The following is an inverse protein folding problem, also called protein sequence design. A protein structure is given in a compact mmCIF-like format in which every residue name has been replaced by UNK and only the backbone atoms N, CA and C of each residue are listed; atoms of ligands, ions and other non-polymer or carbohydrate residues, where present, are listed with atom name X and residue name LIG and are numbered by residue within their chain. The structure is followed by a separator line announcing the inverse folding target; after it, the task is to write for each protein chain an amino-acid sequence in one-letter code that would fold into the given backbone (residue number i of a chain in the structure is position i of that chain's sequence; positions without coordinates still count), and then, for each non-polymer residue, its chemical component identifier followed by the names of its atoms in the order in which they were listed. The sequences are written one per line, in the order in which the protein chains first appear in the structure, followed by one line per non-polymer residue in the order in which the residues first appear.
data_IF_501241665974
#
_entry.id   IF_501241665974
#
_cell.length_a   1.000
_cell.length_b   1.000
_cell.length_c   1.000
_cell.angle_alpha   90.00
_cell.angle_beta   90.00
_cell.angle_gamma   90.00
#
_symmetry.space_group_name_H-M   'P 1'
#
loop_
_entity.id
_entity.type
_entity.pdbx_description
1 polymer ?
#
# COMPACT_ATOMS: atom_id res chain seq x y z
N UNK A 1 -18.07 -15.82 5.43
CA UNK A 1 -17.71 -14.16 5.33
C UNK A 1 -18.97 -13.45 5.90
N UNK A 2 -20.29 -13.79 5.09
CA UNK A 2 -21.26 -12.65 5.66
C UNK A 2 -21.16 -12.92 7.25
N UNK A 3 -20.91 -13.78 8.19
CA UNK A 3 -21.41 -14.03 9.32
C UNK A 3 -20.18 -13.52 10.25
N UNK A 4 -19.12 -13.60 9.55
CA UNK A 4 -17.96 -12.34 10.21
C UNK A 4 -18.01 -11.30 10.31
N UNK A 5 -18.97 -10.41 9.41
CA UNK A 5 -18.99 -9.06 9.21
C UNK A 5 -19.98 -8.83 10.75
N UNK A 6 -21.07 -9.32 10.71
CA UNK A 6 -22.17 -9.29 11.58
C UNK A 6 -21.89 -8.53 12.88
N UNK A 7 -20.05 -9.01 13.34
CA UNK A 7 -20.01 -8.55 14.66
C UNK A 7 -18.95 -7.12 14.57
N UNK A 8 -18.58 -6.76 13.66
CA UNK A 8 -17.68 -5.57 12.89
C UNK A 8 -18.84 -4.23 13.25
N UNK A 9 -17.76 -3.02 14.47
CA UNK A 9 -18.04 -1.95 14.32
C UNK A 9 -17.79 -0.81 12.95
N UNK A 10 -18.93 -0.70 12.54
CA UNK A 10 -18.55 0.52 11.50
C UNK A 10 -18.70 1.62 11.56
N UNK A 11 -18.12 2.34 10.84
CA UNK A 11 -17.65 3.80 11.03
C UNK A 11 -17.97 4.25 9.70
N UNK A 12 -18.41 6.02 9.68
CA UNK A 12 -18.59 6.91 8.15
C UNK A 12 -17.55 7.52 7.99
N UNK A 13 -16.96 8.10 9.65
CA UNK A 13 -15.83 8.78 9.29
C UNK A 13 -14.69 8.02 9.77
N UNK A 14 -13.09 8.29 9.48
CA UNK A 14 -11.74 7.79 9.81
C UNK A 14 -11.68 8.32 11.19
N UNK A 15 -12.16 9.90 11.26
CA UNK A 15 -11.36 10.41 12.51
C UNK A 15 -12.07 9.29 14.39
N UNK A 16 -13.62 9.56 13.98
CA UNK A 16 -14.34 8.66 14.99
C UNK A 16 -13.89 6.85 15.15
N UNK A 17 -13.19 6.85 14.03
CA UNK A 17 -12.88 5.09 13.72
C UNK A 17 -11.69 4.95 14.76
N UNK A 18 -10.50 6.24 14.65
CA UNK A 18 -9.22 6.29 15.28
C UNK A 18 -9.62 6.70 16.74
N UNK A 19 -10.34 7.48 17.08
CA UNK A 19 -10.13 7.69 18.31
C UNK A 19 -11.09 6.81 19.32
N UNK A 20 -12.75 6.32 18.46
CA UNK A 20 -13.11 5.05 19.28
C UNK A 20 -12.61 3.54 19.10
N UNK A 21 -11.61 3.06 18.10
CA UNK A 21 -11.44 1.95 17.83
C UNK A 21 -9.99 1.07 18.59
N UNK A 22 -9.48 1.62 19.81
CA UNK A 22 -8.36 1.53 20.34
C UNK A 22 -7.64 0.53 18.99
N UNK A 23 -7.32 0.78 18.10
CA UNK A 23 -6.55 -0.10 16.96
C UNK A 23 -5.23 -0.06 17.02
N UNK A 24 -4.72 -1.37 16.47
CA UNK A 24 -3.54 -1.46 16.65
C UNK A 24 -2.68 -1.54 15.37
N UNK A 25 -3.72 -1.22 14.42
CA UNK A 25 -3.39 -1.58 12.82
C UNK A 25 -4.23 -0.83 12.35
N UNK A 26 -4.00 -0.12 11.07
CA UNK A 26 -4.95 0.59 10.41
C UNK A 26 -4.23 0.04 8.69
N UNK A 27 -5.39 -0.77 8.04
CA UNK A 27 -5.13 -0.79 6.78
C UNK A 27 -5.78 -0.17 5.64
N UNK A 28 -5.12 0.96 4.81
CA UNK A 28 -5.62 1.76 3.63
C UNK A 28 -5.58 1.48 2.49
N UNK A 29 -6.87 0.91 2.34
CA UNK A 29 -7.45 0.52 1.20
C UNK A 29 -8.20 1.44 -0.05
N UNK A 30 -8.13 2.52 0.28
CA UNK A 30 -8.64 3.91 0.10
C UNK A 30 -8.23 4.18 -1.23
N UNK A 31 -9.04 5.04 -2.23
CA UNK A 31 -8.70 5.55 -3.63
C UNK A 31 -6.96 6.36 -3.19
N UNK A 32 -6.12 6.61 -4.08
CA UNK A 32 -4.45 6.95 -3.91
C UNK A 32 -4.75 8.45 -3.34
N UNK A 33 -5.72 9.22 -4.24
CA UNK A 33 -6.00 10.82 -3.54
C UNK A 33 -5.90 11.15 -1.64
N UNK A 34 -6.40 9.99 -1.07
CA UNK A 34 -6.73 9.81 0.27
C UNK A 34 -5.83 9.10 1.30
N UNK A 35 -4.69 8.25 0.36
CA UNK A 35 -3.94 7.46 1.16
C UNK A 35 -2.84 8.12 2.22
N UNK A 36 -2.15 9.40 1.89
CA UNK A 36 -1.00 10.17 2.45
C UNK A 36 -1.95 10.64 4.04
N UNK A 37 -3.29 11.78 3.52
CA UNK A 37 -4.22 12.70 5.02
C UNK A 37 -4.45 10.72 5.76
N UNK A 38 -5.17 9.63 5.35
CA UNK A 38 -5.71 8.66 6.03
C UNK A 38 -4.09 8.05 6.85
N UNK A 39 -3.12 8.05 6.41
CA UNK A 39 -1.84 7.11 7.00
C UNK A 39 -1.57 7.92 8.03
N UNK A 40 -1.48 9.49 7.61
CA UNK A 40 -1.14 10.58 8.86
C UNK A 40 -1.71 10.69 9.96
N UNK A 41 -2.59 10.38 9.78
CA UNK A 41 -3.76 10.29 10.53
C UNK A 41 -3.69 8.98 11.87
N UNK A 42 -4.12 8.15 10.82
CA UNK A 42 -4.07 6.95 11.70
C UNK A 42 -2.26 7.00 12.70
N UNK A 43 -1.11 6.98 12.17
CA UNK A 43 -0.12 7.34 12.67
C UNK A 43 0.02 8.28 13.86
N UNK A 44 -0.63 9.22 13.63
CA UNK A 44 -0.44 10.42 14.86
C UNK A 44 -1.38 9.80 15.88
N UNK A 45 -2.78 9.03 15.63
CA UNK A 45 -3.72 8.48 16.57
C UNK A 45 -3.05 7.16 17.04
N UNK A 46 -1.49 7.07 16.69
CA UNK A 46 -1.11 5.99 17.71
C UNK A 46 -0.75 4.14 17.11
N UNK A 47 -1.79 4.14 15.82
CA UNK A 47 -1.89 3.02 15.43
C UNK A 47 -0.46 2.96 14.43
N UNK A 48 -0.34 1.37 13.73
CA UNK A 48 0.67 1.06 12.82
C UNK A 48 -0.30 1.11 11.76
N UNK A 49 0.31 1.46 10.47
CA UNK A 49 -0.35 1.71 9.22
C UNK A 49 0.68 0.53 8.46
N UNK A 50 -0.67 0.18 6.98
CA UNK A 50 -0.63 -0.36 5.90
C UNK A 50 -1.46 0.47 4.98
N UNK A 51 -0.53 0.76 3.89
CA UNK A 51 -0.97 1.46 2.76
C UNK A 51 -1.16 0.70 1.65
N UNK A 52 -2.27 0.55 0.80
CA UNK A 52 -1.78 0.03 -0.64
C UNK A 52 -1.49 1.07 -1.82
N UNK A 53 -0.28 0.64 -2.95
CA UNK A 53 0.37 1.18 -3.49
C UNK A 53 -0.99 1.95 -4.55
N UNK A 54 -0.32 3.00 -5.05
CA UNK A 54 0.50 4.00 -4.86
C UNK A 54 0.64 4.43 -3.23
N UNK A 55 2.08 4.81 -2.61
CA UNK A 55 1.73 5.34 -1.19
C UNK A 55 0.85 7.09 -0.94
N UNK A 56 0.89 7.82 -2.41
CA UNK A 56 0.37 8.90 -2.67
C UNK A 56 0.51 8.89 -3.83
N UNK A 57 -0.16 10.41 -4.35
CA UNK A 57 0.06 10.92 -6.12
C UNK A 57 1.36 11.71 -6.28
N UNK A 58 1.98 12.32 -5.04
CA UNK A 58 3.03 13.08 -5.34
C UNK A 58 4.45 12.72 -4.51
N UNK A 59 5.46 13.02 -4.90
CA UNK A 59 6.76 12.55 -4.29
C UNK A 59 6.77 13.65 -2.87
N UNK A 60 6.20 14.76 -2.91
CA UNK A 60 6.03 15.73 -1.38
C UNK A 60 5.23 15.02 -0.82
N UNK A 61 4.04 14.51 -1.14
CA UNK A 61 2.92 13.67 -0.43
C UNK A 61 3.70 12.62 0.42
N UNK A 62 4.47 11.77 -0.38
CA UNK A 62 5.11 10.79 0.39
C UNK A 62 6.18 10.98 1.62
N UNK A 63 6.76 12.26 1.22
CA UNK A 63 7.63 12.95 2.57
C UNK A 63 6.89 12.95 3.52
N UNK A 64 5.38 13.79 3.53
CA UNK A 64 4.64 13.70 4.91
C UNK A 64 4.34 12.62 5.47
N UNK A 65 4.54 11.89 5.14
CA UNK A 65 3.86 10.23 5.44
C UNK A 65 5.25 9.80 5.69
N UNK A 66 6.54 9.77 5.75
CA UNK A 66 7.76 9.73 6.21
C UNK A 66 7.84 10.20 7.69
N UNK A 67 7.89 12.11 7.41
CA UNK A 67 7.71 12.31 8.14
C UNK A 67 7.09 12.06 9.54
N UNK A 68 5.59 11.91 9.07
CA UNK A 68 4.53 11.31 10.25
C UNK A 68 5.05 9.73 11.01
N UNK A 69 5.57 8.88 10.04
CA UNK A 69 6.20 7.80 10.26
C UNK A 69 7.73 7.84 11.88
N UNK A 70 8.56 8.72 11.23
CA UNK A 70 9.12 8.92 11.87
C UNK A 70 8.93 9.85 13.42
N UNK A 71 7.92 10.63 13.28
CA UNK A 71 7.45 11.46 14.71
C UNK A 71 6.66 10.55 15.38
N UNK A 72 5.80 9.55 14.99
CA UNK A 72 4.81 8.88 15.62
C UNK A 72 5.89 7.94 16.18
N UNK A 73 6.52 7.07 15.73
CA UNK A 73 7.51 6.06 16.17
C UNK A 73 6.80 4.46 15.72
N UNK A 74 5.79 4.77 15.08
CA UNK A 74 4.74 3.58 14.45
C UNK A 74 5.23 2.98 13.70
N UNK A 75 5.06 1.43 12.82
CA UNK A 75 5.22 0.64 11.77
C UNK A 75 4.20 0.78 10.95
N UNK A 76 5.15 1.61 9.55
CA UNK A 76 4.27 1.61 7.97
C UNK A 76 5.07 0.64 7.18
N UNK A 77 4.11 0.34 6.62
CA UNK A 77 4.07 -1.10 5.59
C UNK A 77 3.36 -0.71 4.22
N UNK A 78 4.05 0.19 3.19
CA UNK A 78 4.04 0.14 2.06
C UNK A 78 3.20 -1.30 1.19
N UNK A 79 1.98 -1.16 0.81
CA UNK A 79 1.90 -2.34 0.01
C UNK A 79 2.27 -2.94 -1.01
N UNK A 80 3.66 -2.90 -1.41
CA UNK A 80 4.19 -3.54 -3.05
C UNK A 80 4.20 -4.99 -2.69
N UNK A 81 3.10 -5.36 -3.21
CA UNK A 81 2.70 -7.37 -3.25
C UNK A 81 3.86 -8.15 -3.98
N UNK A 82 4.73 -6.98 -5.33
CA UNK A 82 5.64 -7.74 -5.98
C UNK A 82 7.07 -8.27 -4.90
N UNK A 83 6.99 -7.56 -4.09
CA UNK A 83 8.16 -8.12 -3.31
C UNK A 83 8.72 -9.40 -2.48
N UNK A 84 7.01 -9.95 -2.33
CA UNK A 84 7.16 -11.10 -1.83
C UNK A 84 7.06 -12.30 -2.81
N UNK A 85 7.00 -12.10 -4.90
CA UNK A 85 6.58 -12.95 -5.19
C UNK A 85 8.43 -13.59 -5.29
N UNK A 86 8.36 -15.27 -5.03
CA UNK A 86 9.28 -15.91 -5.35
C UNK A 86 10.24 -15.91 -6.96
N UNK A 87 10.05 -14.88 -7.67
CA UNK A 87 10.87 -14.56 -8.71
C UNK A 87 11.69 -13.56 -8.19
N UNK A 88 11.29 -12.75 -7.67
CA UNK A 88 12.20 -11.15 -7.10
C UNK A 88 13.21 -11.88 -5.69
N UNK A 89 12.18 -13.22 -5.30
CA UNK A 89 13.33 -12.81 -4.24
C UNK A 89 14.07 -13.90 -4.76
N UNK A 90 13.98 -15.15 -4.86
CA UNK A 90 15.06 -15.84 -5.62
C UNK A 90 15.94 -15.04 -6.63
N UNK A 91 15.59 -13.61 -7.54
CA UNK A 91 16.54 -12.95 -8.18
C UNK A 91 17.46 -12.46 -7.78
N UNK A 92 16.91 -11.78 -6.42
CA UNK A 92 17.87 -11.18 -5.44
C UNK A 92 19.21 -12.30 -4.95
N UNK A 93 18.39 -13.21 -4.36
CA UNK A 93 19.36 -14.51 -3.94
C UNK A 93 20.67 -14.62 -4.62
N UNK A 94 20.27 -14.48 -6.25
CA UNK A 94 21.26 -15.39 -7.43
C UNK A 94 22.14 -13.77 -7.46
N UNK A 95 22.08 -12.25 -7.28
CA UNK A 95 22.49 -11.95 -7.67
C UNK A 95 23.70 -11.26 -6.28
N UNK A 96 23.08 -11.76 -4.70
CA UNK A 96 23.76 -11.56 -3.53
C UNK A 96 24.70 -12.71 -3.31
N UNK A 97 25.02 -13.99 -3.74
CA UNK A 97 24.93 -15.03 -4.20
C UNK A 97 26.65 -15.05 -5.07
N UNK A 98 26.48 -13.92 -6.19
CA UNK A 98 27.92 -13.37 -7.58
C UNK A 98 27.50 -14.86 -7.81
N UNK A 99 26.31 -15.97 -7.92
CA UNK A 99 26.52 -16.95 -9.05
C UNK A 99 26.05 -16.13 -10.39
N UNK A 100 25.40 -14.97 -10.57
CA UNK A 100 25.41 -14.77 -12.41
C UNK A 100 27.11 -13.76 -12.48
N UNK A 101 27.76 -14.22 -11.67
CA UNK A 101 28.98 -12.54 -11.99
C UNK A 101 28.12 -10.96 -11.42
N UNK A 102 28.65 -10.43 -12.07
CA UNK A 102 28.30 -8.44 -12.03
C UNK A 102 27.22 -8.42 -12.80
N UNK A 103 26.34 -7.47 -12.58
CA UNK A 103 24.36 -7.55 -13.07
C UNK A 103 25.13 -6.54 -14.02
N UNK A 104 24.64 -7.04 -15.27
CA UNK A 104 25.37 -6.03 -16.53
C UNK A 104 23.33 -4.90 -16.91
N UNK A 105 22.69 -5.94 -16.96
CA UNK A 105 21.31 -5.15 -17.64
C UNK A 105 20.41 -6.24 -16.38
N UNK A 106 19.14 -5.38 -15.87
CA UNK A 106 17.99 -6.06 -15.90
C UNK A 106 16.79 -5.32 -16.31
N UNK A 107 16.13 -6.48 -17.37
CA UNK A 107 14.99 -6.20 -18.38
C UNK A 107 13.64 -6.46 -17.66
N UNK A 108 12.52 -5.53 -17.06
CA UNK A 108 11.06 -5.85 -16.94
C UNK A 108 10.45 -5.72 -18.01
N UNK A 109 9.34 -6.22 -18.18
CA UNK A 109 8.16 -5.99 -19.17
C UNK A 109 7.35 -6.27 -17.82
N UNK A 110 6.88 -5.26 -17.76
CA UNK A 110 5.93 -4.55 -17.31
C UNK A 110 4.39 -4.52 -18.41
N UNK A 111 3.31 -4.55 -17.91
CA UNK A 111 1.68 -4.23 -17.99
C UNK A 111 1.49 -3.79 -17.20
N UNK A 112 0.84 -2.52 -16.90
CA UNK A 112 0.06 -2.01 -15.52
C UNK A 112 -1.52 -1.54 -16.84
N UNK A 113 -2.38 -2.22 -16.50
CA UNK A 113 -4.11 -2.26 -17.29
C UNK A 113 -4.15 -3.38 -17.75
N UNK A 114 -5.04 -4.43 -16.97
CA UNK A 114 -5.93 -5.18 -17.67
C UNK A 114 -6.55 -3.39 -17.23
N UNK A 115 -7.12 -3.40 -18.48
CA UNK A 115 -8.31 -2.47 -19.07
C UNK A 115 -8.84 -2.80 -19.91
N UNK A 116 -9.75 -4.02 -20.05
CA UNK A 116 -10.51 -5.10 -20.91
C UNK A 116 -10.64 -3.71 -21.89
N UNK A 117 -10.85 -4.20 -23.36
CA UNK A 117 -11.33 -3.13 -24.38
C UNK A 117 -12.52 -2.67 -23.90
N UNK A 118 -11.75 -1.30 -23.69
CA UNK A 118 -12.94 -0.05 -23.56
C UNK A 118 -14.33 -0.24 -24.62
N UNK A 119 -15.54 -0.50 -24.31
CA UNK A 119 -16.90 -0.33 -24.71
C UNK A 119 -16.46 0.44 -26.01
N UNK A 120 -16.32 -0.29 -27.25
CA UNK A 120 -17.02 0.22 -28.02
C UNK A 120 -18.18 0.40 -28.21
N UNK A 121 -18.75 1.40 -27.65
CA UNK A 121 -20.64 1.54 -28.24
C UNK A 121 -20.40 2.24 -29.18
N UNK A 122 -20.58 1.17 -30.44
CA UNK A 122 -20.87 1.83 -31.42
C UNK A 122 -22.38 1.70 -31.31
N UNK A 123 -23.31 2.95 -31.09
CA UNK A 123 -24.82 3.00 -31.63
C UNK A 123 -25.23 2.45 -32.90
N UNK A 124 -25.55 1.72 -32.92
CA UNK A 124 -26.77 1.25 -34.02
C UNK A 124 -28.28 0.69 -33.03
#
# INVERSE_FOLDING_TARGET
MREDLGSMKTYTDVKDMLSKGELDLVDVCTPPESHDDVAIEALNSGANVMVEKPMARMYLECLDVVEAVEDSGKLYQHNENWIYDPRWYNARKFIESGAIGEVQLIFMAGAHGLSGPCGSGTRS
#
